data_IF_570672325857
#
_entry.id   IF_570672325857
#
_cell.length_a   1.000
_cell.length_b   1.000
_cell.length_c   1.000
_cell.angle_alpha   90.00
_cell.angle_beta   90.00
_cell.angle_gamma   90.00
#
_symmetry.space_group_name_H-M   'P 1'
#
loop_
_entity.id
_entity.type
_entity.pdbx_description
1 polymer ?
#
# COMPACT_ATOMS: atom_id res chain seq x y z
N UNK A 1 16.74 8.25 4.42
CA UNK A 1 15.69 7.48 2.78
C UNK A 1 16.19 6.09 2.94
N UNK A 2 14.43 5.09 3.24
CA UNK A 2 15.11 3.71 3.33
C UNK A 2 15.26 3.84 1.84
N UNK A 3 16.16 2.59 1.72
CA UNK A 3 16.33 2.26 0.02
C UNK A 3 15.06 1.54 0.04
N UNK A 4 14.48 1.24 -1.42
CA UNK A 4 13.46 0.94 -1.96
C UNK A 4 13.30 -0.18 -2.46
N UNK A 5 12.80 -1.00 -2.14
CA UNK A 5 13.15 -2.19 -3.21
C UNK A 5 12.49 -2.76 -4.34
N UNK A 6 13.71 -2.84 -5.03
CA UNK A 6 13.07 -3.11 -6.56
C UNK A 6 12.75 -4.23 -7.42
N UNK A 7 12.65 -4.92 -6.38
CA UNK A 7 11.88 -6.51 -6.77
C UNK A 7 11.29 -7.00 -5.67
N UNK A 8 10.20 -8.21 -5.84
CA UNK A 8 9.34 -8.68 -4.64
C UNK A 8 10.29 -9.76 -4.41
N UNK A 9 10.90 -10.11 -2.97
CA UNK A 9 11.59 -11.18 -2.50
C UNK A 9 10.65 -12.26 -2.14
N UNK A 10 9.80 -11.98 -2.54
CA UNK A 10 8.75 -13.56 -2.67
C UNK A 10 8.82 -14.45 -4.03
N UNK A 11 8.97 -13.57 -4.66
CA UNK A 11 9.70 -14.57 -6.25
C UNK A 11 10.80 -15.71 -6.52
N UNK A 12 11.84 -15.20 -5.55
CA UNK A 12 13.40 -15.78 -5.01
C UNK A 12 13.31 -17.08 -4.53
N UNK A 13 13.13 -18.23 -4.60
CA UNK A 13 12.89 -19.50 -4.19
C UNK A 13 14.36 -19.60 -3.11
N UNK A 14 13.83 -20.61 -2.01
CA UNK A 14 15.54 -20.95 -1.44
C UNK A 14 16.14 -21.44 -2.16
N UNK A 15 17.59 -21.75 -2.25
CA UNK A 15 18.75 -22.28 -2.68
C UNK A 15 18.43 -23.49 -2.33
N UNK A 16 19.04 -24.62 -2.88
CA UNK A 16 19.53 -25.55 -2.76
C UNK A 16 20.73 -26.34 -1.90
N UNK A 17 20.63 -25.61 -0.65
CA UNK A 17 21.10 -25.76 0.35
C UNK A 17 21.88 -27.51 0.59
N UNK A 18 20.87 -28.69 0.17
CA UNK A 18 21.59 -30.02 0.25
C UNK A 18 22.63 -29.77 -1.10
N UNK A 19 22.59 -29.15 -2.03
CA UNK A 19 23.64 -29.17 -3.09
C UNK A 19 25.12 -29.42 -2.77
N UNK A 20 25.53 -29.43 -3.27
CA UNK A 20 27.49 -29.69 -3.27
C UNK A 20 28.14 -28.28 -3.29
N UNK A 21 27.53 -27.42 -3.95
CA UNK A 21 27.87 -25.92 -4.04
C UNK A 21 28.10 -25.60 -2.79
N UNK A 22 27.29 -25.61 -1.40
CA UNK A 22 26.90 -25.52 -0.19
C UNK A 22 28.00 -26.70 0.73
N UNK A 23 28.38 -27.27 0.08
CA UNK A 23 29.24 -28.47 1.20
C UNK A 23 30.15 -28.07 1.76
N UNK A 24 31.38 -27.54 1.18
CA UNK A 24 32.22 -26.48 2.19
C UNK A 24 31.50 -25.50 3.39
N UNK A 25 30.37 -24.73 2.67
CA UNK A 25 29.92 -24.24 4.10
C UNK A 25 29.24 -24.76 5.46
N UNK A 26 28.82 -26.33 4.77
CA UNK A 26 27.76 -26.92 5.89
C UNK A 26 29.15 -27.48 6.38
N UNK A 27 30.18 -27.88 5.99
CA UNK A 27 31.44 -28.75 6.63
C UNK A 27 32.01 -27.23 7.74
N UNK A 28 31.83 -26.04 7.24
CA UNK A 28 32.63 -24.84 7.69
C UNK A 28 31.30 -24.73 9.38
N UNK A 29 30.40 -24.46 8.81
CA UNK A 29 29.67 -25.13 10.25
C UNK A 29 29.44 -26.03 11.11
N UNK A 30 29.60 -27.05 10.47
CA UNK A 30 29.76 -28.05 11.60
C UNK A 30 31.31 -28.06 12.58
N UNK A 31 32.25 -27.73 11.83
CA UNK A 31 33.80 -27.34 12.53
C UNK A 31 33.61 -26.22 13.09
N UNK A 32 32.60 -25.32 13.07
CA UNK A 32 32.58 -23.84 13.45
C UNK A 32 32.51 -24.15 15.46
N UNK A 33 33.70 -23.86 16.24
CA UNK A 33 33.11 -23.85 17.78
C UNK A 33 32.53 -23.10 18.23
N UNK A 34 32.18 -21.69 17.56
CA UNK A 34 31.14 -20.99 17.88
C UNK A 34 29.57 -21.44 17.57
N UNK A 35 29.90 -22.54 16.87
CA UNK A 35 28.01 -23.33 16.58
C UNK A 35 28.06 -24.48 16.95
N UNK A 36 27.79 -24.62 18.67
CA UNK A 36 28.43 -26.06 18.90
C UNK A 36 26.67 -27.04 19.09
N UNK A 37 25.87 -26.40 18.74
CA UNK A 37 24.49 -27.37 18.01
C UNK A 37 24.63 -27.47 16.47
N UNK A 38 25.55 -27.64 15.84
CA UNK A 38 25.48 -27.92 14.24
C UNK A 38 26.90 -29.29 14.05
N UNK A 39 26.42 -29.95 14.43
CA UNK A 39 27.16 -31.40 14.71
C UNK A 39 27.21 -32.52 13.35
N UNK A 40 26.23 -32.12 12.51
CA UNK A 40 25.41 -32.66 11.41
C UNK A 40 25.34 -31.99 9.92
N UNK A 41 25.42 -32.65 8.84
CA UNK A 41 25.22 -32.09 7.90
C UNK A 41 23.93 -31.74 7.69
N UNK A 42 22.92 -32.42 8.22
CA UNK A 42 21.32 -31.85 8.35
C UNK A 42 20.78 -31.07 9.13
N UNK A 43 21.56 -30.71 10.01
CA UNK A 43 21.62 -29.59 11.20
C UNK A 43 22.07 -28.31 10.46
N UNK A 44 23.24 -28.45 9.96
CA UNK A 44 24.31 -27.04 8.91
C UNK A 44 23.08 -26.71 7.63
N UNK A 45 22.26 -28.04 6.93
CA UNK A 45 21.78 -27.72 6.19
C UNK A 45 20.19 -26.93 6.83
N UNK A 46 19.77 -26.78 7.91
CA UNK A 46 18.34 -26.66 8.38
C UNK A 46 18.58 -25.15 8.82
N UNK A 47 20.13 -24.92 9.49
CA UNK A 47 20.49 -23.89 9.78
C UNK A 47 20.49 -22.62 8.51
N UNK A 48 21.11 -23.27 7.37
CA UNK A 48 21.11 -22.14 5.97
C UNK A 48 19.72 -21.90 5.55
N UNK A 49 18.92 -23.05 5.86
CA UNK A 49 17.24 -22.65 5.10
C UNK A 49 17.09 -21.37 6.45
N UNK A 50 17.24 -21.60 7.75
CA UNK A 50 16.38 -20.57 8.63
C UNK A 50 17.04 -19.45 8.80
N UNK A 51 18.63 -19.21 8.29
CA UNK A 51 18.75 -17.72 8.09
C UNK A 51 18.32 -17.24 6.72
N UNK A 52 18.30 -17.94 5.73
CA UNK A 52 17.41 -17.61 4.72
C UNK A 52 16.25 -17.15 4.52
N UNK A 53 15.25 -17.97 5.29
CA UNK A 53 14.03 -17.57 5.65
C UNK A 53 13.78 -16.36 6.79
N UNK A 54 14.76 -16.19 7.45
CA UNK A 54 14.68 -14.95 8.48
C UNK A 54 15.09 -13.80 7.72
N UNK A 55 16.25 -13.51 7.08
CA UNK A 55 16.89 -12.42 5.80
C UNK A 55 15.63 -12.04 4.97
N UNK A 56 14.94 -13.25 4.37
CA UNK A 56 14.03 -13.07 3.31
C UNK A 56 12.98 -12.70 3.89
N UNK A 57 12.67 -13.02 5.10
CA UNK A 57 11.18 -12.71 5.77
C UNK A 57 11.24 -11.29 6.19
N UNK A 58 12.26 -10.22 6.29
CA UNK A 58 12.82 -9.03 6.47
C UNK A 58 12.38 -8.66 5.30
N UNK A 59 13.09 -8.23 3.85
CA UNK A 59 13.22 -8.23 2.93
C UNK A 59 11.32 -8.20 2.45
N UNK A 60 11.06 -9.44 2.73
CA UNK A 60 9.31 -9.59 2.70
C UNK A 60 8.54 -7.89 3.18
N UNK A 61 8.65 -8.00 4.52
CA UNK A 61 8.01 -7.43 5.60
C UNK A 61 8.25 -5.69 5.08
N UNK A 62 9.72 -5.58 4.38
CA UNK A 62 10.43 -4.20 3.92
C UNK A 62 9.01 -3.91 2.73
N UNK A 63 9.49 -5.07 1.90
CA UNK A 63 8.30 -4.85 0.61
C UNK A 63 7.02 -4.79 0.86
N UNK A 64 6.09 -5.05 1.45
CA UNK A 64 4.82 -5.31 2.08
C UNK A 64 4.74 -3.66 2.75
N UNK A 65 5.54 -2.96 3.52
CA UNK A 65 5.25 -1.95 4.03
C UNK A 65 5.28 -0.60 2.98
N UNK A 66 6.05 -1.28 1.65
CA UNK A 66 6.42 -0.09 0.83
C UNK A 66 4.94 -0.29 -0.19
N UNK A 67 4.42 -1.52 -0.61
CA UNK A 67 2.98 -2.14 -1.23
C UNK A 67 2.12 -1.18 -0.27
N UNK A 68 1.80 -1.19 0.99
CA UNK A 68 1.42 -0.33 1.86
C UNK A 68 1.31 1.22 1.48
N UNK A 69 2.25 1.49 1.64
CA UNK A 69 3.01 2.76 1.77
C UNK A 69 1.78 3.55 0.04
N UNK A 70 2.79 2.86 -1.21
CA UNK A 70 2.09 3.18 -2.06
C UNK A 70 0.60 3.40 -2.29
N UNK A 71 0.26 2.30 -1.94
CA UNK A 71 -1.48 2.31 -1.46
C UNK A 71 -2.31 3.11 -1.19
N UNK A 72 -2.09 3.58 0.08
CA UNK A 72 -2.23 5.21 1.15
C UNK A 72 -2.28 5.90 0.16
N UNK A 73 -0.78 6.31 -0.74
CA UNK A 73 -0.90 7.37 -1.43
C UNK A 73 -1.48 7.41 -2.54
N UNK A 74 -2.11 6.55 -3.33
CA UNK A 74 -2.90 5.85 -4.40
C UNK A 74 -4.23 6.29 -3.69
N UNK A 75 -4.64 6.10 -2.77
CA UNK A 75 -5.94 6.37 -2.12
C UNK A 75 -6.45 7.88 -1.23
N UNK A 76 -5.11 8.24 -1.02
CA UNK A 76 -5.28 9.92 -0.42
C UNK A 76 -5.49 10.41 -2.21
N UNK A 77 -4.85 10.01 -3.26
CA UNK A 77 -5.02 11.21 -4.06
C UNK A 77 -6.60 10.86 -4.99
N UNK A 78 -6.87 9.76 -5.04
CA UNK A 78 -8.42 9.28 -5.26
C UNK A 78 -9.84 9.76 -4.14
N UNK A 79 -9.03 10.18 -2.67
CA UNK A 79 -10.12 10.86 -2.03
C UNK A 79 -10.00 12.70 -1.66
N UNK A 80 -9.11 13.00 -2.49
CA UNK A 80 -8.62 14.34 -2.90
C UNK A 80 -9.52 14.42 -4.19
N UNK A 81 -9.14 13.66 -5.23
CA UNK A 81 -9.94 13.90 -6.26
C UNK A 81 -11.49 13.90 -6.50
N UNK A 82 -11.97 12.78 -5.54
CA UNK A 82 -13.28 12.50 -4.97
C UNK A 82 -14.20 14.06 -4.57
N UNK A 83 -13.13 14.20 -3.16
CA UNK A 83 -13.44 15.86 -2.82
C UNK A 83 -13.58 16.78 -3.55
N UNK A 84 -12.89 17.29 -4.26
CA UNK A 84 -12.63 18.20 -5.56
C UNK A 84 -14.04 18.10 -6.21
N UNK A 85 -14.23 17.01 -6.78
CA UNK A 85 -15.77 16.75 -7.72
C UNK A 85 -17.36 16.93 -6.60
N UNK A 86 -16.90 16.40 -5.10
CA UNK A 86 -18.23 16.94 -4.71
C UNK A 86 -18.40 18.20 -4.64
N UNK A 87 -17.03 18.91 -4.36
CA UNK A 87 -17.12 20.55 -4.23
C UNK A 87 -17.52 21.52 -5.77
N UNK A 88 -17.20 20.67 -6.95
CA UNK A 88 -17.32 21.20 -8.17
C UNK A 88 -19.39 21.29 -8.09
N UNK A 89 -19.96 19.83 -7.44
CA UNK A 89 -21.18 19.58 -7.40
C UNK A 89 -21.83 20.33 -7.01
N UNK A 90 -21.21 20.69 -5.66
CA UNK A 90 -22.20 21.34 -4.38
C UNK A 90 -22.42 23.00 -5.00
N UNK A 91 -21.22 23.74 -5.55
CA UNK A 91 -21.14 24.69 -6.04
C UNK A 91 -22.07 25.00 -7.84
N UNK A 92 -22.63 23.97 -8.44
CA UNK A 92 -23.07 23.98 -9.12
C UNK A 92 -24.45 23.89 -8.87
N UNK A 93 -25.04 22.71 -7.59
CA UNK A 93 -25.89 23.21 -7.29
C UNK A 93 -26.50 24.00 -6.68
N UNK A 94 -25.70 24.74 -5.79
CA UNK A 94 -26.35 26.05 -5.15
C UNK A 94 -26.51 27.26 -6.16
N UNK A 95 -25.49 27.52 -7.07
CA UNK A 95 -25.84 28.31 -8.65
C UNK A 95 -27.25 27.85 -9.18
N UNK A 96 -27.54 26.69 -9.49
CA UNK A 96 -28.77 26.18 -10.12
C UNK A 96 -30.00 26.84 -9.03
N UNK A 97 -29.55 26.24 -7.48
CA UNK A 97 -30.75 26.93 -6.66
C UNK A 97 -31.51 27.97 -6.38
N UNK A 98 -29.99 29.34 -6.53
CA UNK A 98 -30.03 30.81 -6.71
C UNK A 98 -30.74 30.85 -7.96
N UNK A 99 -30.62 30.09 -9.21
CA UNK A 99 -31.06 30.61 -10.22
C UNK A 99 -32.70 31.03 -10.34
N UNK A 100 -33.35 29.44 -9.67
CA UNK A 100 -34.56 28.79 -9.63
C UNK A 100 -35.49 29.98 -8.88
N UNK A 101 -34.45 30.27 -7.62
CA UNK A 101 -35.40 31.53 -6.85
C UNK A 101 -35.29 32.60 -7.41
N UNK A 102 -34.67 33.09 -8.01
CA UNK A 102 -34.42 34.52 -8.65
C UNK A 102 -35.36 34.61 -10.07
N UNK A 103 -35.38 32.91 -10.55
CA UNK A 103 -36.35 32.77 -11.63
C UNK A 103 -38.08 33.06 -11.12
N UNK A 104 -38.41 32.34 -9.92
CA UNK A 104 -39.61 32.08 -8.84
C UNK A 104 -39.97 33.84 -8.74
N UNK A 105 -39.09 34.59 -7.75
CA UNK A 105 -39.05 36.03 -7.57
C UNK A 105 -39.60 36.88 -9.19
N UNK A 106 -39.09 37.12 -10.04
CA UNK A 106 -39.33 37.44 -11.10
C UNK A 106 -40.67 36.87 -11.66
N UNK A 107 -41.09 35.66 -11.23
CA UNK A 107 -42.52 35.38 -12.14
C UNK A 107 -43.49 35.44 -10.99
N UNK A 108 -43.98 35.96 -10.18
CA UNK A 108 -44.64 36.08 -9.12
C UNK A 108 -45.26 37.65 -9.55
N UNK A 109 -46.22 37.40 -10.21
CA UNK A 109 -46.85 38.39 -10.70
C UNK A 109 -47.41 40.08 -9.55
N UNK A 110 -46.70 40.84 -9.37
CA UNK A 110 -47.64 41.76 -8.88
C UNK A 110 -49.05 42.49 -8.98
N UNK A 111 -50.06 41.09 -8.51
CA UNK A 111 -51.65 41.37 -8.87
C UNK A 111 -52.15 40.85 -7.54
N UNK A 112 -51.78 41.85 -6.77
CA UNK A 112 -53.05 43.01 -6.26
C UNK A 112 -53.06 44.08 -6.74
N UNK A 113 -52.96 45.09 -7.35
CA UNK A 113 -53.43 46.35 -7.34
C UNK A 113 -54.76 46.53 -7.77
N UNK A 114 -55.62 46.88 -6.65
CA UNK A 114 -56.75 47.91 -6.64
C UNK A 114 -57.88 47.73 -7.58
N UNK A 115 -59.12 46.94 -6.83
CA UNK A 115 -60.57 47.74 -7.11
C UNK A 115 -61.13 47.84 -5.62
N UNK A 116 -61.52 48.79 -5.13
CA UNK A 116 -62.05 49.61 -4.21
C UNK A 116 -63.90 49.51 -4.96
N UNK A 117 -64.80 49.07 -4.23
CA UNK A 117 -66.05 48.93 -4.65
C UNK A 117 -66.24 49.29 -3.22
#
# INVERSE_FOLDING_TARGET
MTDRLNFDPRIIPPPDFSSDTYATIRRALIADADSPGIVSEAEAQQHLRDQWDEENGVLRARYEAQLEEDQAIANARNEEAAEEQRAKDAERKAKEDELAKKAEEKRTPLYTHTLKS
#
